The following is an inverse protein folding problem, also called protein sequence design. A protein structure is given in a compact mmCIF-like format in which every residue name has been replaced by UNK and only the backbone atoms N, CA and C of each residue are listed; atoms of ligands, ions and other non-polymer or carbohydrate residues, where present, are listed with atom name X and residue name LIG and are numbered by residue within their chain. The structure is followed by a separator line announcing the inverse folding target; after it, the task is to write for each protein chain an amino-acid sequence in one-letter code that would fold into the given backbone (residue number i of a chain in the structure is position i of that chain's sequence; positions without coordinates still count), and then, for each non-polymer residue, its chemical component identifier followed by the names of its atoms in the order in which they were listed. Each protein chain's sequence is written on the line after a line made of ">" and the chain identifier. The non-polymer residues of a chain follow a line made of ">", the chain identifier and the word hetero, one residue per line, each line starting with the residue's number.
data_IF_371978037422
#
_entry.id   IF_371978037422
#
_cell.length_a   1.000
_cell.length_b   1.000
_cell.length_c   1.000
_cell.angle_alpha   90.00
_cell.angle_beta   90.00
_cell.angle_gamma   90.00
#
_symmetry.space_group_name_H-M   'P 1'
#
loop_
_entity.id
_entity.type
_entity.pdbx_description
1 polymer ?
#
# COMPACT_ATOMS: atom_id res chain seq x y z
N UNK A 1 4.57 3.22 -16.65
CA UNK A 1 4.08 2.69 -15.34
C UNK A 1 3.29 2.31 -15.05
N UNK A 2 3.11 0.94 -14.01
CA UNK A 2 2.18 0.18 -13.74
C UNK A 2 1.04 1.00 -12.83
N UNK A 3 0.22 0.77 -12.62
CA UNK A 3 -0.77 1.23 -11.92
C UNK A 3 -1.44 0.02 -11.04
N UNK A 4 -1.54 0.56 -9.88
CA UNK A 4 -1.66 -1.07 -8.48
C UNK A 4 -2.52 -0.98 -7.82
N UNK A 5 -3.54 -1.14 -6.87
CA UNK A 5 -4.38 -1.05 -6.05
C UNK A 5 -3.61 -1.17 -5.02
N UNK A 6 -3.49 -0.18 -3.84
CA UNK A 6 -2.77 -0.47 -2.61
C UNK A 6 -3.92 -0.30 -1.40
N UNK A 7 -4.78 -1.34 -0.91
CA UNK A 7 -5.02 -1.95 0.47
C UNK A 7 -4.28 -1.50 1.48
N UNK A 8 -4.24 -0.53 2.57
CA UNK A 8 -3.29 -1.11 3.87
C UNK A 8 -3.72 -2.02 5.15
N UNK A 9 -4.98 -2.26 4.69
CA UNK A 9 -5.78 -3.39 5.74
C UNK A 9 -6.20 -2.95 7.03
N UNK A 10 -6.40 -3.73 8.01
CA UNK A 10 -6.79 -3.33 9.36
C UNK A 10 -5.65 -3.82 10.36
N UNK A 11 -5.68 -4.16 11.69
CA UNK A 11 -4.60 -4.34 12.26
C UNK A 11 -2.87 -3.60 12.81
N UNK A 12 -1.81 -4.84 12.21
CA UNK A 12 -0.95 -4.25 11.57
C UNK A 12 -0.46 -3.99 10.29
N UNK A 13 -1.41 -4.27 9.64
CA UNK A 13 -1.66 -3.91 8.06
C UNK A 13 -0.88 -2.85 7.12
N UNK A 14 -1.62 -1.61 8.02
CA UNK A 14 -1.16 -0.24 7.47
C UNK A 14 0.60 0.00 8.16
N UNK A 15 0.83 -0.07 9.42
CA UNK A 15 2.52 -0.49 9.33
C UNK A 15 3.32 -1.16 8.75
N UNK A 16 3.02 -1.89 8.15
CA UNK A 16 3.63 -3.09 7.17
C UNK A 16 4.04 -2.72 6.24
N UNK A 17 2.47 -1.80 5.30
CA UNK A 17 2.44 -1.21 4.13
C UNK A 17 3.42 -0.26 3.99
N UNK A 18 3.27 0.76 5.12
CA UNK A 18 4.00 1.85 4.74
C UNK A 18 5.84 1.34 4.69
N UNK A 19 6.46 0.43 5.20
CA UNK A 19 7.47 0.20 5.47
C UNK A 19 7.87 -0.35 3.84
N UNK A 20 6.66 -1.32 3.35
CA UNK A 20 7.13 -1.85 2.13
C UNK A 20 7.16 -0.86 1.12
N UNK A 21 6.09 0.55 1.14
CA UNK A 21 6.18 1.36 0.45
C UNK A 21 7.65 2.70 0.39
N UNK A 22 7.91 2.33 1.37
CA UNK A 22 9.10 3.46 1.46
C UNK A 22 10.32 2.53 0.76
N UNK A 23 10.53 1.35 1.36
CA UNK A 23 11.39 0.49 0.29
C UNK A 23 11.43 0.90 -1.49
N UNK A 24 10.12 0.35 -1.39
CA UNK A 24 9.62 0.67 -2.97
C UNK A 24 10.17 2.08 -3.42
N UNK A 25 9.82 3.42 -2.88
CA UNK A 25 10.37 3.98 -3.21
C UNK A 25 11.65 4.74 -3.34
N UNK A 26 12.72 4.11 -2.64
CA UNK A 26 14.11 4.02 -2.20
C UNK A 26 14.67 3.74 -3.23
N UNK A 27 14.27 2.59 -3.95
CA UNK A 27 14.05 0.99 -4.87
C UNK A 27 13.60 2.12 -6.40
N UNK A 28 13.22 2.53 -6.45
CA UNK A 28 12.31 3.66 -7.70
C UNK A 28 11.67 3.07 -8.72
N UNK A 29 11.12 1.90 -7.80
CA UNK A 29 10.27 1.06 -8.73
C UNK A 29 9.25 1.87 -9.50
N UNK A 30 8.88 1.42 -10.50
CA UNK A 30 7.81 1.91 -11.90
C UNK A 30 6.65 1.80 -11.56
N UNK A 31 5.92 2.25 -10.46
CA UNK A 31 4.96 1.54 -9.85
C UNK A 31 4.23 2.94 -9.50
N UNK A 32 2.77 2.98 -10.09
CA UNK A 32 1.56 4.11 -9.60
C UNK A 32 0.78 3.50 -8.41
N UNK A 33 0.65 4.34 -7.41
CA UNK A 33 -0.38 3.38 -5.95
C UNK A 33 -1.77 3.82 -6.02
N UNK A 34 -2.95 3.43 -6.36
CA UNK A 34 -4.24 3.37 -6.09
C UNK A 34 -4.28 3.22 -4.68
N UNK A 35 -4.38 4.33 -3.41
CA UNK A 35 -5.30 3.50 -2.24
C UNK A 35 -6.42 3.01 -2.49
N UNK A 36 -6.89 1.91 -2.31
CA UNK A 36 -8.32 1.51 -1.56
C UNK A 36 -8.66 1.25 -0.49
N UNK A 37 -9.81 1.40 0.33
CA UNK A 37 -10.32 1.39 1.57
C UNK A 37 -10.90 -0.34 1.12
N UNK A 38 -10.08 -1.14 2.16
CA UNK A 38 -10.60 -2.62 2.44
C UNK A 38 -10.22 -3.31 3.64
N UNK A 39 -11.39 -3.79 4.47
CA UNK A 39 -11.11 -4.51 5.38
C UNK A 39 -12.00 -4.11 6.19
N UNK A 40 -11.78 -4.54 7.77
CA UNK A 40 -13.17 -4.71 9.47
C UNK A 40 -13.36 -3.10 9.37
N UNK A 41 -12.57 -2.78 8.96
CA UNK A 41 -12.58 -1.06 9.59
C UNK A 41 -14.03 -0.27 8.31
N UNK A 42 -14.03 -1.53 7.25
CA UNK A 42 -14.74 -0.62 6.59
C UNK A 42 -16.13 -1.27 6.39
N UNK A 43 -16.46 -2.19 7.29
CA UNK A 43 -17.81 -3.12 7.92
C UNK A 43 -18.34 -2.07 9.21
#
# INVERSE_FOLDING_TARGET
>A
MTKIAVAKGDGIGPEIMDAVLSIFDAAKVPLQYEVVEMGRWVF
#
